data_IF_798819734546
#
_entry.id   IF_798819734546
#
_cell.length_a   1.000
_cell.length_b   1.000
_cell.length_c   1.000
_cell.angle_alpha   90.00
_cell.angle_beta   90.00
_cell.angle_gamma   90.00
#
_symmetry.space_group_name_H-M   'P 1'
#
loop_
_entity.id
_entity.type
_entity.pdbx_description
1 polymer ?
#
# COMPACT_ATOMS: atom_id res chain seq x y z
N UNK A 1 1.61 -23.21 2.37
CA UNK A 1 0.22 -23.85 2.27
C UNK A 1 -0.42 -23.27 3.67
N UNK A 2 -0.66 -22.06 4.25
CA UNK A 2 -0.60 -21.55 5.54
C UNK A 2 -2.22 -21.15 5.72
N UNK A 3 -2.79 -21.03 7.32
CA UNK A 3 -4.27 -20.46 7.11
C UNK A 3 -3.89 -19.80 8.50
N UNK A 4 -4.49 -18.20 8.84
CA UNK A 4 -4.25 -17.46 9.20
C UNK A 4 -6.02 -16.87 9.89
N UNK A 5 -5.96 -16.84 11.44
CA UNK A 5 -6.99 -16.64 12.18
C UNK A 5 -6.63 -15.18 12.58
N UNK A 6 -7.95 -14.23 12.12
CA UNK A 6 -8.02 -12.56 12.45
C UNK A 6 -9.06 -12.89 13.72
N UNK A 7 -8.72 -13.41 15.00
CA UNK A 7 -9.54 -13.49 15.89
C UNK A 7 -10.43 -12.42 16.31
N UNK A 8 -10.02 -10.53 16.49
CA UNK A 8 -10.83 -9.75 16.49
C UNK A 8 -11.48 -10.00 15.84
N UNK A 9 -11.48 -9.86 13.98
CA UNK A 9 -12.27 -10.04 13.06
C UNK A 9 -13.39 -10.55 12.77
N UNK A 10 -13.39 -12.05 13.56
CA UNK A 10 -14.31 -13.24 13.54
C UNK A 10 -14.28 -13.99 12.25
N UNK A 11 -12.78 -14.12 11.29
CA UNK A 11 -12.73 -14.69 10.16
C UNK A 11 -11.32 -15.50 10.41
N UNK A 12 -11.51 -16.65 9.17
CA UNK A 12 -10.22 -17.49 9.09
C UNK A 12 -9.89 -17.33 7.69
N UNK A 13 -8.67 -16.91 7.28
CA UNK A 13 -8.46 -17.38 5.60
C UNK A 13 -7.25 -18.37 5.41
N UNK A 14 -7.31 -18.90 4.72
CA UNK A 14 -6.84 -19.89 3.75
C UNK A 14 -5.42 -18.93 2.81
N UNK A 15 -4.14 -18.70 2.87
CA UNK A 15 -3.01 -18.30 2.27
C UNK A 15 -2.66 -19.42 1.08
N UNK A 16 -2.90 -18.98 0.09
CA UNK A 16 -2.78 -19.79 -1.20
C UNK A 16 -1.59 -19.55 -1.95
N UNK A 17 -0.80 -18.50 -1.80
CA UNK A 17 0.82 -18.66 -1.93
C UNK A 17 1.19 -16.88 -1.42
N UNK A 18 1.99 -16.39 -1.79
CA UNK A 18 2.93 -15.58 -0.98
C UNK A 18 1.91 -13.89 -1.22
N UNK A 19 2.03 -14.19 0.31
CA UNK A 19 0.55 -12.28 0.29
C UNK A 19 1.53 -11.22 1.09
N UNK A 20 1.75 -10.55 0.00
CA UNK A 20 2.24 -9.26 0.41
C UNK A 20 1.78 -8.31 1.21
N UNK A 21 2.34 -8.25 2.75
CA UNK A 21 1.33 -7.25 3.44
C UNK A 21 1.96 -5.92 3.64
N UNK A 22 3.21 -5.60 3.18
CA UNK A 22 4.01 -4.30 2.90
C UNK A 22 4.47 -4.49 1.17
N UNK A 23 3.69 -3.52 0.49
CA UNK A 23 4.12 -3.55 -0.77
C UNK A 23 5.26 -2.06 -1.07
N UNK A 24 6.55 -2.34 -1.56
CA UNK A 24 7.75 -1.94 -1.98
C UNK A 24 6.82 -0.40 -2.83
N UNK A 25 7.92 0.42 -2.97
CA UNK A 25 7.90 1.73 -4.25
C UNK A 25 8.12 1.21 -5.50
N UNK A 26 7.40 1.56 -6.78
CA UNK A 26 7.56 1.11 -7.77
C UNK A 26 9.15 2.11 -8.24
N UNK A 27 9.46 1.31 -9.58
CA UNK A 27 10.98 2.33 -9.89
C UNK A 27 10.87 3.50 -10.18
N UNK A 28 9.57 4.12 -10.61
CA UNK A 28 9.54 5.88 -10.77
C UNK A 28 8.14 5.82 -9.63
N UNK A 29 8.77 6.50 -8.15
CA UNK A 29 7.48 6.56 -7.35
C UNK A 29 6.69 7.83 -7.96
N UNK A 30 5.54 7.85 -7.09
CA UNK A 30 4.84 9.21 -7.43
C UNK A 30 5.77 10.14 -6.56
N UNK A 31 6.39 10.15 -5.60
CA UNK A 31 6.83 11.07 -4.40
C UNK A 31 8.30 12.04 -5.76
N UNK A 32 8.29 11.78 -6.96
CA UNK A 32 9.59 12.17 -7.80
C UNK A 32 8.38 13.45 -7.98
N UNK A 33 7.22 13.38 -8.29
CA UNK A 33 6.03 14.46 -8.89
C UNK A 33 5.63 14.73 -8.07
N UNK A 34 5.72 14.68 -6.60
CA UNK A 34 4.99 15.59 -5.80
C UNK A 34 5.73 16.73 -5.16
N UNK A 35 4.93 17.76 -5.54
CA UNK A 35 5.45 19.08 -5.15
C UNK A 35 4.70 20.30 -4.48
N UNK A 36 5.07 21.27 -4.03
CA UNK A 36 4.38 22.48 -3.91
C UNK A 36 4.49 23.56 -5.08
N UNK A 37 3.28 24.27 -5.70
CA UNK A 37 3.27 25.19 -6.44
C UNK A 37 4.15 26.62 -5.98
N UNK A 38 3.98 27.83 -6.69
CA UNK A 38 4.64 29.09 -6.16
C UNK A 38 3.43 29.42 -5.41
N UNK A 39 1.93 29.10 -5.33
CA UNK A 39 0.38 29.65 -4.74
C UNK A 39 0.88 28.55 -3.51
N UNK A 40 1.71 27.62 -3.34
CA UNK A 40 1.58 26.85 -2.19
C UNK A 40 0.35 25.39 -1.90
N UNK A 41 0.51 25.07 -3.51
CA UNK A 41 -0.90 24.50 -3.78
C UNK A 41 -0.10 22.85 -4.18
N UNK A 42 -0.43 21.81 -3.52
CA UNK A 42 -0.17 20.34 -3.65
C UNK A 42 -0.38 20.33 -5.14
N UNK A 43 0.83 19.67 -5.65
CA UNK A 43 0.92 19.19 -7.58
C UNK A 43 1.13 17.96 -7.38
N UNK A 44 0.86 16.91 -8.00
CA UNK A 44 1.55 15.48 -8.30
C UNK A 44 0.82 14.12 -7.48
N UNK A 45 0.19 15.03 -6.54
CA UNK A 45 -0.40 14.19 -5.19
C UNK A 45 -1.83 12.98 -5.60
N UNK A 46 -2.56 13.83 -7.15
CA UNK A 46 -3.65 12.45 -7.32
C UNK A 46 -4.25 12.26 -8.79
#
# INVERSE_FOLDING_TARGET
REVRASVGAGFVYPICGDMRTMPGLGKNPAAFHIDLDDDGDIVGLS
#
